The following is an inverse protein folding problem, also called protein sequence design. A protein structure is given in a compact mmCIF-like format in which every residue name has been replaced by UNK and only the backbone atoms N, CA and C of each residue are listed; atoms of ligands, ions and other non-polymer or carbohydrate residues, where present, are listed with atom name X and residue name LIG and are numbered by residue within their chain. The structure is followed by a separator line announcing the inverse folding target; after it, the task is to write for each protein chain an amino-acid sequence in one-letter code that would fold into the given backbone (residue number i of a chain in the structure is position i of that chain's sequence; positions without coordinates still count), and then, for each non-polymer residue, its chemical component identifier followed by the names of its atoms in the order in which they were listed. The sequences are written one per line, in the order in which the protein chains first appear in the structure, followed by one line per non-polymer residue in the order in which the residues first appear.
data_IF_161110338182
#
_entry.id   IF_161110338182
#
_cell.length_a   1.000
_cell.length_b   1.000
_cell.length_c   1.000
_cell.angle_alpha   90.00
_cell.angle_beta   90.00
_cell.angle_gamma   90.00
#
_symmetry.space_group_name_H-M   'P 1'
#
loop_
_entity.id
_entity.type
_entity.pdbx_description
1 polymer ?
#
# COMPACT_ATOMS: atom_id res chain seq x y z
N UNK A 1 -27.18 2.34 -10.84
CA UNK A 1 -27.07 1.07 -10.30
C UNK A 1 -26.28 1.59 -8.47
N UNK A 2 -27.64 1.37 -7.83
CA UNK A 2 -26.75 2.19 -6.19
C UNK A 2 -26.06 0.69 -5.34
N UNK A 3 -25.04 1.03 -4.76
CA UNK A 3 -24.08 -0.07 -4.28
C UNK A 3 -23.86 0.44 -2.37
N UNK A 4 -25.06 -0.65 -1.54
CA UNK A 4 -24.60 -0.42 -0.01
C UNK A 4 -23.83 -1.49 0.88
N UNK A 5 -23.78 -2.17 -0.03
CA UNK A 5 -22.37 -3.56 0.08
C UNK A 5 -21.38 -3.76 -0.81
N UNK A 6 -19.99 -4.15 -0.04
CA UNK A 6 -19.32 -4.89 -0.89
C UNK A 6 -18.06 -5.76 -0.22
N UNK A 7 -17.63 -6.44 -0.90
CA UNK A 7 -16.35 -7.13 -0.08
C UNK A 7 -15.71 -6.75 -1.06
N UNK A 8 -14.07 -5.75 -0.18
CA UNK A 8 -12.88 -5.31 -1.35
C UNK A 8 -11.81 -6.32 -0.89
N UNK A 9 -10.65 -6.21 -1.07
CA UNK A 9 -9.51 -6.62 -1.10
C UNK A 9 -8.60 -5.38 -0.70
N UNK A 10 -7.70 -5.51 0.20
CA UNK A 10 -7.55 -4.13 0.93
C UNK A 10 -5.41 -4.57 0.97
N UNK A 11 -4.71 -4.01 0.73
CA UNK A 11 -4.09 -4.28 0.97
C UNK A 11 -2.21 -2.69 0.93
N UNK A 12 -2.06 -2.60 2.26
CA UNK A 12 -1.00 -1.52 1.72
C UNK A 12 0.04 -1.49 0.95
N UNK A 13 0.97 -0.69 0.82
CA UNK A 13 1.98 -0.86 0.35
C UNK A 13 3.22 -1.67 0.59
N UNK A 14 3.99 -2.55 -0.34
CA UNK A 14 5.44 -2.63 0.23
C UNK A 14 6.26 -1.14 0.79
N UNK A 15 7.29 -1.54 2.20
CA UNK A 15 8.44 -0.97 2.06
C UNK A 15 9.19 -1.48 1.04
N UNK A 16 10.08 -0.34 0.08
CA UNK A 16 11.43 -0.31 -0.22
C UNK A 16 12.67 -1.28 0.05
N UNK A 17 13.28 -1.69 -0.62
CA UNK A 17 14.31 -2.51 -0.01
C UNK A 17 15.55 -1.81 0.06
N UNK A 18 16.24 -1.31 1.26
CA UNK A 18 17.56 -0.78 1.05
C UNK A 18 18.56 -1.04 0.45
N UNK A 19 19.34 -0.01 0.42
CA UNK A 19 20.41 -0.44 -0.87
C UNK A 19 21.85 -1.00 -0.19
N UNK A 20 22.73 -2.43 -0.58
CA UNK A 20 23.72 -2.68 -0.04
C UNK A 20 24.75 -1.90 -1.29
N UNK A 21 25.10 -0.39 -0.87
CA UNK A 21 26.38 0.12 -1.92
C UNK A 21 27.08 1.03 -1.29
N UNK A 22 28.56 0.71 -1.90
CA UNK A 22 30.02 1.37 -1.27
C UNK A 22 30.36 2.47 -2.18
N UNK A 23 31.00 3.48 -2.06
CA UNK A 23 31.27 4.40 -2.92
C UNK A 23 32.29 4.26 -3.88
N UNK A 24 32.55 4.07 -4.92
CA UNK A 24 33.36 4.17 -5.81
C UNK A 24 33.79 5.76 -6.55
N UNK A 25 35.32 5.67 -6.65
CA UNK A 25 35.66 7.14 -7.34
C UNK A 25 37.28 6.24 -7.69
N UNK A 26 37.63 6.81 -8.84
CA UNK A 26 39.14 7.13 -9.21
C UNK A 26 40.07 7.25 -8.41
N UNK A 27 39.79 8.24 -7.46
CA UNK A 27 41.13 8.68 -6.41
C UNK A 27 40.66 7.44 -5.17
N UNK A 28 39.63 6.72 -4.50
CA UNK A 28 39.40 6.62 -3.74
C UNK A 28 38.72 5.22 -3.51
N UNK A 29 39.70 4.32 -4.26
CA UNK A 29 39.63 2.72 -4.32
C UNK A 29 38.95 2.03 -3.06
N UNK A 30 38.85 2.72 -1.73
CA UNK A 30 37.97 2.13 -0.27
C UNK A 30 37.19 3.42 -0.05
N UNK A 31 36.27 3.55 -0.57
CA UNK A 31 34.54 4.30 -0.51
C UNK A 31 34.06 3.65 0.56
N UNK A 32 33.77 4.75 1.82
CA UNK A 32 32.69 3.89 2.49
C UNK A 32 31.21 3.45 2.05
N UNK A 33 30.46 2.78 2.90
CA UNK A 33 29.27 2.13 2.51
C UNK A 33 28.19 3.56 2.42
N UNK A 34 27.58 3.56 1.17
CA UNK A 34 26.82 4.96 0.67
C UNK A 34 25.28 4.55 0.62
N UNK A 35 24.56 3.15 0.97
CA UNK A 35 23.62 2.81 0.61
C UNK A 35 22.40 3.39 1.26
N UNK A 36 21.66 4.39 0.49
CA UNK A 36 20.09 4.49 0.85
C UNK A 36 19.26 3.55 1.29
N UNK A 37 18.29 4.01 2.24
CA UNK A 37 17.07 3.40 3.02
C UNK A 37 16.37 3.28 1.71
N UNK A 38 15.26 2.51 2.08
CA UNK A 38 14.08 2.14 1.37
C UNK A 38 13.04 3.07 1.30
N UNK A 39 12.13 3.57 0.76
CA UNK A 39 11.00 4.29 1.06
C UNK A 39 9.59 3.62 1.80
N UNK A 40 8.76 3.87 2.69
CA UNK A 40 7.69 3.30 2.88
C UNK A 40 6.83 3.36 2.22
N UNK A 41 6.16 2.30 2.23
CA UNK A 41 5.14 2.07 1.12
C UNK A 41 3.92 2.80 1.58
N UNK A 42 2.66 3.27 0.69
CA UNK A 42 1.58 3.90 1.22
C UNK A 42 0.63 3.31 1.64
N UNK A 43 -0.65 3.78 2.53
CA UNK A 43 -1.22 3.14 2.86
C UNK A 43 -2.31 3.54 2.52
N UNK A 44 -3.83 2.56 2.88
CA UNK A 44 -4.74 2.58 2.24
C UNK A 44 -6.52 2.97 2.70
N UNK A 45 -6.52 4.36 2.65
CA UNK A 45 -7.18 5.09 3.34
C UNK A 45 -8.76 5.61 3.05
N UNK A 46 -9.66 5.31 3.80
CA UNK A 46 -11.14 5.85 3.37
C UNK A 46 -11.24 6.62 4.22
N UNK A 47 -11.72 7.66 3.18
CA UNK A 47 -12.06 9.47 3.90
C UNK A 47 -13.39 9.14 3.38
N UNK A 48 -14.19 9.92 4.56
CA UNK A 48 -15.72 10.28 4.43
C UNK A 48 -15.98 11.34 3.73
N UNK A 49 -16.68 11.29 2.81
CA UNK A 49 -17.01 12.25 1.66
C UNK A 49 -19.05 12.65 1.65
N UNK A 50 -19.26 13.65 1.56
CA UNK A 50 -20.79 13.71 1.85
C UNK A 50 -21.62 14.15 -0.20
N UNK A 51 -20.43 13.76 -0.61
CA UNK A 51 -20.93 14.30 -2.09
C UNK A 51 -21.02 12.62 -2.41
N UNK A 52 -20.53 11.75 -2.01
CA UNK A 52 -20.84 10.35 -2.63
C UNK A 52 -21.83 9.86 -1.52
N UNK A 53 -22.68 9.01 -2.51
CA UNK A 53 -24.36 8.30 -1.36
C UNK A 53 -24.17 6.87 -1.89
N UNK A 54 -23.51 5.99 -2.29
CA UNK A 54 -22.76 5.14 -3.07
C UNK A 54 -21.52 4.63 -3.11
N UNK A 55 -21.08 2.60 -2.64
CA UNK A 55 -20.57 2.22 -2.86
C UNK A 55 -19.57 1.70 -4.24
N UNK A 56 -20.33 1.99 -5.33
CA UNK A 56 -19.86 1.59 -6.73
C UNK A 56 -18.91 1.66 -6.97
N UNK A 57 -18.21 3.07 -6.61
CA UNK A 57 -16.65 3.11 -6.69
C UNK A 57 -15.89 2.07 -6.96
N UNK A 58 -16.26 1.15 -6.15
CA UNK A 58 -15.48 -0.04 -5.84
C UNK A 58 -15.78 -1.48 -5.92
N UNK A 59 -16.96 -1.29 -6.60
CA UNK A 59 -17.70 -2.61 -7.60
C UNK A 59 -17.07 -2.85 -8.61
N UNK A 60 -16.20 -1.60 -9.19
CA UNK A 60 -15.47 -2.52 -10.75
C UNK A 60 -13.88 -2.30 -10.14
N UNK A 61 -13.41 -1.78 -9.06
CA UNK A 61 -12.28 -2.26 -8.92
C UNK A 61 -12.29 -2.87 -7.19
N UNK A 62 -12.40 -4.09 -7.09
CA UNK A 62 -12.33 -5.08 -5.82
C UNK A 62 -11.11 -4.66 -5.41
N UNK A 63 -10.14 -4.30 -5.49
CA UNK A 63 -8.54 -4.43 -5.10
C UNK A 63 -8.37 -2.98 -5.47
N UNK A 64 -8.15 -2.67 -3.74
CA UNK A 64 -7.61 -1.32 -3.14
C UNK A 64 -5.74 -1.74 -3.05
N UNK A 65 -5.47 -1.76 -3.69
CA UNK A 65 -3.92 -1.48 -3.40
C UNK A 65 -3.09 0.25 -3.34
N UNK A 66 -2.35 -0.02 -2.33
CA UNK A 66 -1.86 1.35 -2.18
C UNK A 66 -0.12 1.21 -3.02
N UNK A 67 0.53 2.27 -3.01
CA UNK A 67 1.85 2.20 -4.27
C UNK A 67 3.15 2.01 -3.40
N UNK A 68 3.59 1.05 -3.46
CA UNK A 68 5.12 0.56 -2.68
C UNK A 68 5.88 1.67 -2.62
N UNK A 69 6.96 2.05 -1.81
CA UNK A 69 8.15 2.67 -1.42
C UNK A 69 9.34 2.08 -2.27
N UNK A 70 9.56 2.71 -2.89
CA UNK A 70 10.74 2.73 -4.35
C UNK A 70 11.82 2.23 -3.10
N UNK A 71 12.90 1.70 -3.86
CA UNK A 71 14.39 1.08 -3.19
C UNK A 71 15.13 2.17 -2.73
N UNK A 72 16.11 2.36 -1.62
CA UNK A 72 17.08 3.14 -1.69
C UNK A 72 18.54 2.80 -2.94
N UNK A 73 19.42 3.76 -3.08
CA UNK A 73 20.28 3.74 -3.89
C UNK A 73 21.59 3.97 -3.56
N UNK A 74 22.70 3.63 -4.48
CA UNK A 74 24.19 4.46 -3.68
C UNK A 74 24.23 5.77 -3.67
N UNK A 75 25.19 6.72 -3.18
CA UNK A 75 24.94 8.02 -3.04
C UNK A 75 24.44 8.42 -1.79
N UNK A 76 23.84 7.43 -0.83
CA UNK A 76 22.82 7.96 0.46
C UNK A 76 21.71 8.69 -0.42
N UNK A 77 21.18 7.82 -1.31
CA UNK A 77 19.71 8.06 -1.71
C UNK A 77 18.96 7.55 -1.54
N UNK A 78 18.23 8.07 -0.30
CA UNK A 78 16.68 6.65 -0.29
C UNK A 78 15.65 7.32 -0.68
N UNK A 79 15.24 5.69 -1.29
CA UNK A 79 13.91 5.55 -1.95
C UNK A 79 12.76 6.59 -1.68
N UNK A 80 11.83 7.07 -2.61
CA UNK A 80 10.82 7.90 -1.77
C UNK A 80 9.15 6.56 -1.65
N UNK A 81 8.90 7.02 -0.96
CA UNK A 81 7.46 6.72 0.10
C UNK A 81 6.39 6.50 -1.53
N UNK A 82 5.93 5.45 -1.40
CA UNK A 82 4.77 5.13 -2.02
C UNK A 82 3.28 6.24 -2.04
N UNK A 83 2.49 6.39 -2.92
CA UNK A 83 1.66 7.27 -2.53
C UNK A 83 0.90 6.67 -1.79
N UNK A 84 -0.06 7.29 -0.95
CA UNK A 84 -1.27 6.75 0.06
C UNK A 84 -2.31 6.52 -1.17
N UNK A 85 -3.24 5.20 -1.10
CA UNK A 85 -4.49 5.14 -1.74
C UNK A 85 -5.84 5.68 -1.01
N UNK A 86 -6.08 7.05 -1.17
CA UNK A 86 -7.36 7.55 -0.96
C UNK A 86 -8.74 7.65 -1.43
N UNK A 87 -9.78 7.14 -0.96
CA UNK A 87 -10.72 6.15 -1.28
C UNK A 87 -11.99 6.89 -0.52
N UNK A 88 -12.67 7.66 -1.29
CA UNK A 88 -13.83 8.16 -1.18
C UNK A 88 -15.21 7.14 -0.69
N UNK A 89 -15.49 7.58 0.57
CA UNK A 89 -16.93 6.46 1.01
C UNK A 89 -17.87 7.39 2.07
N UNK A 90 -19.02 6.99 1.98
CA UNK A 90 -20.26 7.53 1.83
C UNK A 90 -20.07 7.96 3.97
N UNK A 91 -20.64 9.27 4.26
CA UNK A 91 -21.13 9.03 5.72
C UNK A 91 -21.88 7.89 6.49
N UNK A 92 -21.47 7.68 7.32
CA UNK A 92 -22.00 6.20 7.85
C UNK A 92 -21.65 4.67 7.48
N UNK A 93 -20.71 4.60 6.60
CA UNK A 93 -19.67 3.79 6.33
C UNK A 93 -19.21 2.70 7.19
N UNK A 94 -19.82 1.68 7.40
CA UNK A 94 -19.27 0.45 8.52
C UNK A 94 -18.11 -0.53 7.85
N UNK A 95 -16.98 -0.29 7.98
CA UNK A 95 -16.20 -1.51 7.66
C UNK A 95 -15.72 -2.39 8.95
N UNK A 96 -15.62 -3.92 8.15
CA UNK A 96 -15.46 -4.91 8.85
C UNK A 96 -14.51 -5.85 8.34
N UNK A 97 -13.40 -6.76 9.45
CA UNK A 97 -12.52 -7.13 8.74
C UNK A 97 -13.17 -8.90 8.26
N UNK A 98 -13.41 -9.10 7.07
CA UNK A 98 -13.69 -10.51 6.39
C UNK A 98 -13.42 -11.80 7.26
N UNK A 99 -13.56 -12.28 8.06
CA UNK A 99 -12.92 -14.05 8.27
C UNK A 99 -13.77 -14.63 8.07
N UNK A 100 -13.21 -15.25 7.12
CA UNK A 100 -13.71 -16.47 6.28
C UNK A 100 -13.34 -17.62 7.51
N UNK A 101 -13.99 -18.31 8.39
CA UNK A 101 -13.91 -19.37 8.88
C UNK A 101 -14.15 -20.44 8.30
N UNK A 102 -13.21 -20.96 8.41
CA UNK A 102 -12.53 -22.96 7.53
C UNK A 102 -13.61 -23.48 8.33
N UNK A 103 -14.83 -23.79 8.14
CA UNK A 103 -15.11 -25.11 8.66
C UNK A 103 -14.51 -25.91 8.57
N UNK A 104 -14.23 -26.62 9.44
CA UNK A 104 -12.96 -27.97 9.47
C UNK A 104 -14.19 -28.91 9.23
N UNK A 105 -15.33 -29.19 9.26
CA UNK A 105 -16.71 -30.28 9.31
C UNK A 105 -17.09 -29.97 7.86
N UNK A 106 -17.11 -29.18 7.52
CA UNK A 106 -18.16 -29.07 5.98
C UNK A 106 -17.43 -28.47 5.38
N UNK A 107 -15.82 -27.85 5.66
CA UNK A 107 -15.01 -27.71 4.13
C UNK A 107 -15.41 -26.46 3.21
N UNK A 108 -16.24 -25.63 4.08
CA UNK A 108 -16.85 -24.46 3.29
C UNK A 108 -16.09 -22.73 3.86
N UNK A 109 -15.97 -22.08 3.52
CA UNK A 109 -15.78 -20.55 3.17
C UNK A 109 -16.21 -19.72 3.47
#
# INVERSE_FOLDING_TARGET
MFVDHIKVFSRAGKGGDGSVHFHRGKFRPKGGPDGGDGGRGGDVILKVDNSTDSLRTFFFNSRLLAENGNPGEGGLRSGRSGEHLILKVPGGTVVSRITEHYDEETGEG
#
